data_IF_717649625666
#
_entry.id   IF_717649625666
#
_cell.length_a   1.000
_cell.length_b   1.000
_cell.length_c   1.000
_cell.angle_alpha   90.00
_cell.angle_beta   90.00
_cell.angle_gamma   90.00
#
_symmetry.space_group_name_H-M   'P 1'
#
loop_
_entity.id
_entity.type
_entity.pdbx_description
1 polymer ?
#
# COMPACT_ATOMS: atom_id res chain seq x y z
N UNK A 1 35.81 6.73 10.11
CA UNK A 1 34.28 6.04 10.25
C UNK A 1 33.26 6.77 10.90
N UNK A 2 32.32 6.81 11.46
CA UNK A 2 31.33 7.06 12.52
C UNK A 2 30.38 6.02 12.09
N UNK A 3 30.69 4.46 12.74
CA UNK A 3 29.78 3.52 12.94
C UNK A 3 28.17 4.05 13.36
N UNK A 4 27.54 3.50 13.57
CA UNK A 4 26.05 3.02 14.30
C UNK A 4 26.35 3.79 15.25
N UNK A 5 25.91 4.56 16.35
CA UNK A 5 26.67 5.33 17.62
C UNK A 5 26.20 3.99 18.42
N UNK A 6 24.88 3.67 18.30
CA UNK A 6 23.78 2.80 19.17
C UNK A 6 23.36 1.78 18.23
N UNK A 7 23.12 0.56 18.25
CA UNK A 7 22.49 -0.09 17.79
C UNK A 7 21.77 -0.94 18.78
N UNK A 8 20.56 -0.57 19.04
CA UNK A 8 19.79 -1.15 20.38
C UNK A 8 19.12 -2.35 19.99
N UNK A 9 18.84 -3.26 20.53
CA UNK A 9 17.76 -4.53 20.25
C UNK A 9 16.83 -4.35 21.24
N UNK A 10 15.37 -4.20 21.10
CA UNK A 10 14.27 -4.11 21.62
C UNK A 10 13.46 -6.12 21.71
N UNK A 11 13.35 -6.62 23.00
CA UNK A 11 12.17 -7.59 22.84
C UNK A 11 10.90 -7.11 23.03
N UNK A 12 9.51 -8.00 22.81
CA UNK A 12 8.94 -7.37 22.42
C UNK A 12 8.16 -6.62 24.08
N UNK A 13 8.64 -7.40 25.02
CA UNK A 13 8.31 -6.88 26.45
C UNK A 13 8.93 -5.23 26.20
N UNK A 14 10.13 -4.97 26.67
CA UNK A 14 10.52 -3.72 26.18
C UNK A 14 10.28 -3.33 25.02
N UNK A 15 9.25 -3.17 24.45
CA UNK A 15 8.87 -2.78 23.50
C UNK A 15 7.25 -1.93 24.23
N UNK A 16 6.88 -2.57 24.82
CA UNK A 16 5.45 -2.55 25.57
C UNK A 16 5.52 -1.56 26.35
N UNK A 17 6.53 -1.55 27.23
CA UNK A 17 6.79 -0.53 28.60
C UNK A 17 7.75 0.43 27.62
N UNK A 18 7.66 0.62 26.36
CA UNK A 18 8.87 2.08 25.98
C UNK A 18 7.72 3.25 25.49
N UNK A 19 8.02 4.05 25.94
CA UNK A 19 7.31 5.41 25.35
C UNK A 19 8.03 6.41 23.88
N UNK A 20 9.55 5.73 23.79
CA UNK A 20 10.29 5.76 22.59
C UNK A 20 10.64 4.48 22.06
N UNK A 21 11.20 4.90 20.57
CA UNK A 21 12.15 3.49 20.19
C UNK A 21 13.87 4.17 20.37
N UNK A 22 14.12 5.55 20.53
CA UNK A 22 15.49 6.49 20.48
C UNK A 22 15.20 6.97 21.56
N UNK A 23 16.29 7.11 21.64
CA UNK A 23 16.83 8.30 22.85
C UNK A 23 16.34 10.02 22.39
N UNK A 24 15.85 10.17 23.94
CA UNK A 24 15.03 11.77 23.45
C UNK A 24 15.75 12.67 22.10
N UNK A 25 17.75 12.93 22.40
CA UNK A 25 18.11 13.82 21.20
C UNK A 25 17.65 13.59 19.58
N UNK A 26 17.07 11.85 19.00
CA UNK A 26 16.52 11.59 18.04
C UNK A 26 15.51 11.96 17.88
N UNK A 27 14.34 11.27 19.61
CA UNK A 27 13.07 11.45 19.13
C UNK A 27 11.91 12.79 19.39
N UNK A 28 13.25 13.47 20.04
CA UNK A 28 12.49 15.38 19.58
C UNK A 28 13.25 16.29 18.70
N UNK A 29 13.82 15.28 17.78
CA UNK A 29 14.50 16.44 16.14
C UNK A 29 13.67 16.33 15.20
N UNK A 30 12.88 17.41 15.52
CA UNK A 30 11.83 17.74 14.36
C UNK A 30 12.23 17.35 12.63
N UNK A 31 13.81 17.16 12.86
CA UNK A 31 14.46 16.66 11.58
C UNK A 31 14.52 15.38 11.09
N UNK A 32 14.17 15.08 12.31
CA UNK A 32 13.81 13.27 12.20
C UNK A 32 13.08 12.27 12.10
N UNK A 33 12.99 11.87 11.05
CA UNK A 33 11.40 10.73 10.76
C UNK A 33 11.62 9.39 10.60
N UNK A 34 10.56 8.22 10.93
CA UNK A 34 11.16 6.81 10.93
C UNK A 34 10.75 5.92 10.01
N UNK A 35 11.54 5.12 9.03
CA UNK A 35 11.64 4.27 8.21
C UNK A 35 12.04 3.09 8.77
N UNK A 36 10.86 2.37 8.63
CA UNK A 36 10.34 0.71 9.06
C UNK A 36 10.43 -0.17 8.03
N UNK A 37 11.26 -1.22 8.21
CA UNK A 37 11.63 -2.46 7.46
C UNK A 37 11.65 -3.66 7.86
N UNK A 38 11.88 -4.84 7.10
CA UNK A 38 12.22 -6.14 7.66
C UNK A 38 13.52 -6.34 7.47
N UNK A 39 14.60 -7.38 8.44
CA UNK A 39 15.48 -7.76 8.62
C UNK A 39 16.63 -7.79 6.96
N UNK A 40 15.17 -8.30 6.17
CA UNK A 40 16.09 -9.14 4.65
C UNK A 40 16.66 -7.93 4.30
N UNK A 41 16.13 -6.78 4.45
CA UNK A 41 16.83 -5.10 3.92
C UNK A 41 17.83 -4.67 4.31
N UNK A 42 17.66 -5.00 5.94
CA UNK A 42 18.99 -4.79 6.62
C UNK A 42 20.58 -4.15 5.88
N UNK A 43 21.10 -5.66 5.60
CA UNK A 43 22.40 -5.15 5.62
C UNK A 43 22.63 -4.26 4.07
N UNK A 44 21.92 -4.46 3.26
CA UNK A 44 21.62 -3.34 1.92
C UNK A 44 21.67 -1.94 2.60
N UNK A 45 20.47 -1.38 3.18
CA UNK A 45 20.61 -0.16 3.92
C UNK A 45 21.50 -0.03 4.59
N UNK A 46 22.00 -1.20 5.24
CA UNK A 46 23.11 -0.08 6.41
C UNK A 46 24.74 -0.10 5.34
N UNK A 47 24.66 -0.51 4.23
CA UNK A 47 25.65 -0.39 3.34
C UNK A 47 25.31 0.84 2.10
N UNK A 48 24.48 0.94 1.78
CA UNK A 48 24.06 2.23 0.93
C UNK A 48 23.40 3.14 1.16
N UNK A 49 22.65 3.36 2.25
CA UNK A 49 21.56 3.64 2.32
C UNK A 49 20.18 3.52 2.26
N UNK A 50 19.57 4.26 2.06
CA UNK A 50 17.46 3.73 2.02
C UNK A 50 17.89 4.32 0.40
N UNK A 51 16.92 3.80 -0.43
CA UNK A 51 16.77 3.37 -1.47
C UNK A 51 15.98 2.35 -1.95
N UNK A 52 14.20 2.66 -3.20
CA UNK A 52 13.85 1.66 -3.32
C UNK A 52 14.52 0.64 -4.27
N UNK A 53 14.28 -0.52 -4.73
CA UNK A 53 14.75 -1.45 -5.22
C UNK A 53 13.72 -1.91 -6.15
N UNK A 54 13.85 -2.12 -7.44
CA UNK A 54 12.91 -2.61 -8.94
C UNK A 54 12.55 -3.93 -8.67
N UNK A 55 12.99 -4.95 -8.13
CA UNK A 55 13.60 -6.30 -8.11
C UNK A 55 12.78 -7.20 -7.58
N UNK A 56 11.48 -6.61 -6.78
CA UNK A 56 11.04 -7.62 -5.81
C UNK A 56 9.92 -7.82 -6.90
N UNK A 57 8.86 -7.09 -7.71
CA UNK A 57 7.92 -6.62 -8.15
C UNK A 57 8.08 -5.42 -9.76
N UNK A 58 7.18 -5.67 -10.52
CA UNK A 58 7.46 -4.28 -11.09
C UNK A 58 5.51 -3.63 -11.52
N UNK A 59 5.35 -2.70 -12.04
CA UNK A 59 4.09 -2.38 -12.22
C UNK A 59 3.26 -3.07 -13.01
N UNK A 60 3.64 -3.48 -13.94
CA UNK A 60 3.14 -4.63 -14.84
C UNK A 60 2.72 -6.05 -13.68
N UNK A 61 3.66 -6.48 -12.94
CA UNK A 61 2.85 -7.82 -11.71
C UNK A 61 1.63 -6.91 -10.74
N UNK A 62 1.74 -5.84 -10.67
CA UNK A 62 0.75 -5.13 -9.89
C UNK A 62 -0.85 -5.08 -10.67
N UNK A 63 -0.78 -4.59 -12.13
CA UNK A 63 -1.55 -4.17 -13.02
C UNK A 63 -1.96 -5.93 -13.37
N UNK A 64 -1.47 -6.58 -13.33
CA UNK A 64 -1.55 -7.89 -14.01
C UNK A 64 -2.59 -8.46 -12.47
N UNK A 65 -1.94 -8.34 -11.35
CA UNK A 65 -2.72 -8.82 -10.17
C UNK A 65 -4.25 -8.02 -9.94
N UNK A 66 -4.53 -6.40 -10.02
CA UNK A 66 -5.69 -5.45 -10.38
C UNK A 66 -6.54 -6.04 -11.40
N UNK A 67 -5.96 -6.44 -12.61
CA UNK A 67 -6.79 -6.58 -13.93
C UNK A 67 -7.94 -7.76 -13.84
N UNK A 68 -7.22 -8.95 -12.82
CA UNK A 68 -8.15 -10.21 -12.35
C UNK A 68 -9.22 -9.44 -11.51
N UNK A 69 -9.16 -8.66 -10.44
CA UNK A 69 -10.25 -8.41 -9.57
C UNK A 69 -10.89 -7.24 -10.36
N UNK A 70 -10.87 -6.49 -11.36
CA UNK A 70 -11.78 -5.70 -12.51
C UNK A 70 -12.23 -6.22 -13.17
N UNK A 71 -11.73 -7.60 -14.29
CA UNK A 71 -12.48 -8.18 -14.93
C UNK A 71 -13.73 -8.86 -14.12
N UNK A 72 -13.29 -9.64 -12.73
CA UNK A 72 -14.25 -10.22 -11.78
C UNK A 72 -15.57 -9.04 -11.48
N UNK A 73 -15.10 -7.96 -11.08
CA UNK A 73 -15.79 -6.61 -10.78
C UNK A 73 -16.04 -7.09 -9.21
N UNK A 74 -14.69 -7.50 -8.82
CA UNK A 74 -14.27 -8.21 -7.25
C UNK A 74 -13.50 -7.35 -5.98
N UNK A 75 -13.43 -7.11 -5.32
CA UNK A 75 -12.86 -6.44 -4.67
C UNK A 75 -12.14 -7.03 -3.43
N UNK A 76 -12.31 -8.47 -3.59
CA UNK A 76 -11.60 -9.25 -2.16
C UNK A 76 -12.23 -9.62 -1.17
N UNK A 77 -11.85 -10.14 -0.56
CA UNK A 77 -12.28 -10.51 0.88
C UNK A 77 -11.83 -9.94 2.13
N UNK A 78 -10.40 -9.49 1.57
CA UNK A 78 -9.32 -9.07 2.58
C UNK A 78 -8.82 -7.86 2.15
N UNK A 79 -9.37 -6.65 2.64
CA UNK A 79 -9.69 -4.84 2.71
C UNK A 79 -8.21 -4.34 2.27
N UNK A 80 -6.79 -5.39 3.23
CA UNK A 80 -5.60 -4.80 2.23
C UNK A 80 -5.05 -5.23 1.53
N UNK A 81 -5.95 -6.38 1.02
CA UNK A 81 -5.47 -7.02 -0.32
C UNK A 81 -5.69 -6.11 -1.93
N UNK A 82 -6.60 -6.28 -3.18
CA UNK A 82 -7.05 -5.41 -4.20
C UNK A 82 -7.05 -3.88 -3.85
N UNK A 83 -7.80 -3.80 -2.92
CA UNK A 83 -8.01 -2.00 -2.77
C UNK A 83 -6.90 -1.49 -2.30
N UNK A 84 -5.55 -2.01 -1.52
CA UNK A 84 -4.50 -1.15 -1.21
C UNK A 84 -3.49 -1.31 -2.73
N UNK A 85 -3.31 -2.32 -3.42
CA UNK A 85 -2.92 -2.41 -4.90
C UNK A 85 -3.02 -1.28 -5.54
N UNK A 86 -4.41 -1.11 -5.95
CA UNK A 86 -5.26 -0.06 -6.57
C UNK A 86 -5.24 1.19 -6.46
N UNK A 87 -5.35 1.73 -5.38
CA UNK A 87 -5.75 2.34 -4.29
C UNK A 87 -3.88 3.34 -4.10
N UNK A 88 -3.03 2.33 -3.36
CA UNK A 88 -1.83 3.00 -2.93
C UNK A 88 -1.00 3.05 -3.97
N UNK A 89 -0.88 1.50 -4.48
CA UNK A 89 0.21 1.23 -5.41
C UNK A 89 0.34 1.67 -6.83
N UNK A 90 -0.73 1.14 -7.45
CA UNK A 90 -0.81 1.66 -8.87
C UNK A 90 -1.05 3.25 -9.44
N UNK A 91 -2.01 3.57 -8.27
CA UNK A 91 -2.50 5.40 -8.07
C UNK A 91 -1.91 5.75 -7.55
N UNK A 92 -0.66 5.46 -6.81
CA UNK A 92 -0.11 6.25 -5.75
C UNK A 92 0.97 6.14 -5.83
N UNK A 93 1.93 4.73 -5.63
CA UNK A 93 3.39 4.60 -5.71
C UNK A 93 4.40 4.63 -7.15
N UNK A 94 3.28 4.57 -7.98
CA UNK A 94 3.61 4.67 -9.75
C UNK A 94 3.28 6.16 -10.49
N UNK A 95 2.84 6.88 -9.88
CA UNK A 95 2.43 7.94 -10.54
C UNK A 95 3.11 9.11 -11.02
N UNK A 96 3.84 8.16 -12.17
CA UNK A 96 4.48 9.07 -13.54
C UNK A 96 6.16 8.90 -13.55
N UNK A 97 6.76 7.87 -12.65
CA UNK A 97 7.94 7.49 -12.84
C UNK A 97 8.64 6.42 -12.49
N UNK A 98 9.34 6.03 -13.12
CA UNK A 98 10.23 5.31 -12.98
C UNK A 98 10.61 4.36 -11.87
N UNK A 99 10.18 5.15 -10.68
CA UNK A 99 10.60 5.37 -9.27
C UNK A 99 9.55 5.24 -8.42
N UNK A 100 9.40 4.21 -7.12
CA UNK A 100 8.53 4.42 -5.80
C UNK A 100 9.06 5.24 -4.88
N UNK A 101 8.37 6.25 -4.29
CA UNK A 101 9.31 6.64 -3.19
C UNK A 101 9.39 5.74 -1.93
N UNK A 102 9.94 6.37 -0.96
CA UNK A 102 10.32 5.35 0.45
C UNK A 102 9.55 6.55 1.12
N UNK A 103 8.86 5.60 2.16
CA UNK A 103 7.71 5.97 3.18
C UNK A 103 8.26 6.49 4.53
N UNK A 104 8.23 7.12 5.53
CA UNK A 104 8.57 8.01 6.48
C UNK A 104 7.28 8.08 7.22
N UNK A 105 7.68 7.81 8.81
CA UNK A 105 6.64 7.88 9.96
C UNK A 105 6.96 9.36 10.51
N UNK A 106 6.27 10.39 11.14
CA UNK A 106 6.71 11.61 12.38
C UNK A 106 7.44 10.85 13.60
N UNK A 107 6.59 9.89 13.78
CA UNK A 107 6.85 8.81 14.98
C UNK A 107 7.30 7.46 15.08
N UNK A 108 8.54 7.12 15.64
CA UNK A 108 9.05 5.81 15.60
C UNK A 108 8.38 4.72 16.27
N UNK A 109 7.62 4.82 16.87
CA UNK A 109 5.87 3.77 17.48
C UNK A 109 4.94 3.36 16.20
N UNK A 110 5.26 4.71 16.06
CA UNK A 110 4.01 4.36 14.48
C UNK A 110 4.57 3.88 13.36
N UNK A 111 5.78 3.69 13.07
CA UNK A 111 6.61 3.08 12.06
C UNK A 111 6.37 1.60 12.39
N UNK A 112 6.32 1.01 14.03
CA UNK A 112 6.55 -0.48 13.67
C UNK A 112 5.75 -1.17 13.11
N UNK A 113 4.70 -0.79 12.64
CA UNK A 113 3.86 -2.01 11.78
C UNK A 113 4.23 -1.83 11.00
N UNK A 114 5.38 -1.28 10.34
CA UNK A 114 6.03 -1.78 8.93
C UNK A 114 7.28 -2.71 9.28
N UNK A 115 7.84 -2.98 10.48
CA UNK A 115 8.82 -3.77 10.68
C UNK A 115 8.47 -4.98 11.03
N UNK A 116 6.73 -5.56 11.07
CA UNK A 116 5.99 -6.88 11.25
C UNK A 116 6.37 -7.80 10.11
N UNK A 117 6.66 -9.17 10.44
CA UNK A 117 6.24 -10.40 9.73
C UNK A 117 5.38 -9.73 8.31
N UNK A 118 3.90 -9.60 8.74
CA UNK A 118 3.34 -9.13 7.67
C UNK A 118 3.73 -8.08 6.69
N UNK A 119 4.61 -7.16 6.97
CA UNK A 119 5.17 -6.16 6.28
C UNK A 119 6.00 -6.65 5.78
N UNK A 120 6.61 -7.36 5.69
CA UNK A 120 8.13 -7.71 4.93
C UNK A 120 7.82 -8.14 3.24
N UNK A 121 8.99 -6.72 2.67
CA UNK A 121 8.80 -6.98 1.54
C UNK A 121 7.68 -5.06 1.74
N UNK A 122 7.38 -4.47 2.39
CA UNK A 122 6.65 -3.05 2.44
C UNK A 122 5.18 -3.49 1.95
N UNK A 123 4.50 -2.49 1.80
CA UNK A 123 2.65 -2.68 1.80
C UNK A 123 2.24 -3.73 0.65
N UNK A 124 2.82 -2.91 -0.61
CA UNK A 124 2.66 -3.83 -2.03
C UNK A 124 2.94 -5.58 -2.17
N UNK A 125 3.96 -5.66 -1.62
CA UNK A 125 4.21 -7.13 -1.39
C UNK A 125 3.54 -7.75 -0.34
N UNK A 126 2.62 -6.73 0.61
CA UNK A 126 1.84 -7.97 1.51
C UNK A 126 0.31 -7.71 1.14
N UNK A 127 -0.25 -6.52 0.46
CA UNK A 127 -1.12 -6.71 -0.74
C UNK A 127 -0.77 -7.90 -1.88
N UNK A 128 -0.31 -7.95 -2.48
CA UNK A 128 0.00 -9.40 -3.52
C UNK A 128 0.04 -10.72 -2.80
N UNK A 129 0.16 -10.51 -1.30
CA UNK A 129 -0.06 -11.76 -0.98
C UNK A 129 -1.28 -11.98 -0.61
N UNK A 130 -2.07 -10.95 -0.05
CA UNK A 130 -3.80 -10.89 0.60
C UNK A 130 -4.68 -11.40 -0.61
N UNK A 131 -4.34 -10.52 -1.50
CA UNK A 131 -5.32 -10.40 -3.40
C UNK A 131 -5.01 -11.83 -4.00
N UNK A 132 -3.56 -12.74 -3.55
CA UNK A 132 -4.04 -13.85 -4.63
C UNK A 132 -4.36 -14.80 -3.73
N UNK A 133 -4.11 -14.98 -2.14
CA UNK A 133 -5.02 -15.50 -1.47
C UNK A 133 -6.50 -15.54 -1.17
N UNK A 134 -7.04 -14.32 -1.61
CA UNK A 134 -8.36 -13.78 -1.96
C UNK A 134 -8.81 -14.72 -3.21
N UNK A 135 -7.80 -14.99 -4.28
CA UNK A 135 -8.15 -15.58 -5.33
C UNK A 135 -8.05 -17.19 -5.51
N UNK A 136 -7.20 -17.53 -4.60
CA UNK A 136 -7.69 -18.59 -4.29
C UNK A 136 -8.43 -19.48 -3.58
N UNK A 137 -8.83 -18.56 -2.50
CA UNK A 137 -9.97 -18.84 -1.55
C UNK A 137 -11.36 -18.93 -2.76
N UNK A 138 -11.38 -17.76 -3.34
CA UNK A 138 -12.90 -18.09 -4.49
C UNK A 138 -12.75 -18.91 -5.30
N UNK A 139 -11.62 -19.96 -5.45
CA UNK A 139 -11.67 -21.38 -6.39
C UNK A 139 -11.86 -22.40 -5.52
N UNK A 140 -11.51 -22.03 -4.27
CA UNK A 140 -11.49 -22.95 -3.45
C UNK A 140 -13.12 -23.40 -2.78
N UNK A 141 -13.53 -21.95 -2.34
CA UNK A 141 -14.35 -21.54 -1.75
C UNK A 141 -16.18 -21.06 -2.10
N UNK A 142 -17.13 -21.89 -2.44
CA UNK A 142 -18.25 -22.23 -2.78
C UNK A 142 -19.15 -20.46 -2.32
N UNK A 143 -19.02 -20.63 -1.07
CA UNK A 143 -19.77 -19.12 -0.37
C UNK A 143 -19.08 -18.09 -0.04
N UNK A 144 -17.72 -18.18 -0.84
CA UNK A 144 -16.89 -16.62 -1.41
C UNK A 144 -17.60 -16.44 -2.59
N UNK A 145 -17.72 -17.08 -3.54
CA UNK A 145 -18.17 -16.85 -4.78
C UNK A 145 -19.67 -16.60 -5.16
N UNK A 146 -20.31 -17.37 -4.33
CA UNK A 146 -22.05 -16.96 -4.08
C UNK A 146 -22.05 -15.51 -3.11
N UNK A 147 -21.72 -15.45 -2.32
CA UNK A 147 -21.28 -13.75 -1.29
C UNK A 147 -21.27 -12.71 -2.61
N UNK A 148 -19.66 -13.46 -3.09
CA UNK A 148 -19.62 -12.29 -3.83
C UNK A 148 -20.85 -11.70 -5.40
N UNK A 149 -21.46 -13.11 -6.32
CA UNK A 149 -22.53 -12.51 -6.66
C UNK A 149 -23.57 -12.41 -6.15
N UNK A 150 -23.85 -12.53 -5.09
CA UNK A 150 -25.36 -11.82 -4.83
C UNK A 150 -24.82 -10.84 -4.08
N UNK A 151 -23.80 -10.13 -3.97
CA UNK A 151 -23.38 -8.80 -3.86
C UNK A 151 -23.62 -7.88 -4.99
N UNK A 152 -23.26 -8.37 -6.26
CA UNK A 152 -22.90 -7.50 -6.97
C UNK A 152 -24.56 -7.67 -7.61
N UNK A 153 -25.20 -8.70 -7.23
CA UNK A 153 -26.74 -8.63 -7.81
C UNK A 153 -27.88 -7.68 -7.00
N UNK A 154 -27.03 -7.63 -6.03
CA UNK A 154 -28.04 -6.95 -5.09
C UNK A 154 -27.97 -4.87 -5.48
N UNK A 155 -26.67 -4.67 -5.37
CA UNK A 155 -26.04 -3.41 -5.71
C UNK A 155 -26.54 -3.39 -7.22
N UNK A 156 -26.96 -4.13 -8.38
CA UNK A 156 -26.92 -3.53 -9.40
C UNK A 156 -28.83 -3.36 -9.46
N UNK A 157 -29.53 -4.35 -9.15
CA UNK A 157 -30.94 -4.33 -8.41
C UNK A 157 -31.17 -2.87 -8.17
N UNK A 158 -30.82 -2.70 -7.23
CA UNK A 158 -30.49 -1.24 -6.45
C UNK A 158 -30.54 0.07 -7.05
N UNK A 159 -29.66 0.01 -8.33
CA UNK A 159 -29.18 1.09 -9.01
C UNK A 159 -30.00 1.07 -9.98
N UNK A 160 -30.62 -0.23 -10.64
CA UNK A 160 -31.68 -0.39 -11.56
C UNK A 160 -33.02 0.26 -10.98
N UNK A 161 -33.36 -0.23 -9.83
CA UNK A 161 -34.39 1.16 -9.60
C UNK A 161 -34.91 1.99 -9.20
N UNK A 162 -33.07 2.59 -9.05
CA UNK A 162 -33.19 3.96 -9.45
C UNK A 162 -32.99 4.67 -10.16
N UNK A 163 -33.13 3.77 -11.26
CA UNK A 163 -32.49 4.27 -13.11
C UNK A 163 -31.25 4.74 -13.21
N UNK A 164 -30.35 4.36 -12.46
CA UNK A 164 -28.96 4.33 -12.40
C UNK A 164 -28.37 2.86 -13.10
N UNK A 165 -27.21 3.49 -13.95
CA UNK A 165 -26.60 2.72 -15.04
C UNK A 165 -25.79 1.10 -13.38
N UNK A 166 -26.31 0.13 -13.89
CA UNK A 166 -25.53 -1.02 -12.79
C UNK A 166 -24.25 -1.29 -12.99
N UNK A 167 -23.32 -1.51 -12.29
CA UNK A 167 -21.95 -1.87 -11.93
C UNK A 167 -22.14 -3.39 -12.78
N UNK A 168 -21.25 -4.07 -13.56
CA UNK A 168 -21.20 -5.85 -13.94
C UNK A 168 -21.46 -6.10 -12.71
N UNK A 169 -22.59 -7.46 -13.45
CA UNK A 169 -22.79 -8.64 -12.59
C UNK A 169 -21.88 -10.12 -13.40
N UNK A 170 -20.86 -10.27 -12.51
CA UNK A 170 -19.99 -11.08 -13.86
C UNK A 170 -20.14 -12.47 -12.94
N UNK A 171 -20.72 -13.38 -13.25
CA UNK A 171 -20.32 -15.07 -12.93
C UNK A 171 -18.82 -15.82 -13.34
N UNK A 172 -18.23 -15.66 -12.30
CA UNK A 172 -17.19 -15.68 -12.78
C UNK A 172 -16.73 -17.62 -13.49
N UNK A 173 -16.03 -17.73 -14.56
CA UNK A 173 -16.05 -18.63 -15.15
C UNK A 173 -14.02 -19.20 -14.29
N UNK A 174 -14.15 -20.03 -13.74
CA UNK A 174 -13.21 -21.00 -12.86
C UNK A 174 -12.48 -21.29 -13.37
N UNK A 175 -12.16 -21.68 -14.77
CA UNK A 175 -11.01 -22.23 -15.30
C UNK A 175 -10.12 -20.69 -16.16
N UNK A 176 -11.00 -20.08 -16.19
CA UNK A 176 -10.35 -18.38 -16.68
C UNK A 176 -9.38 -18.49 -15.32
N UNK A 177 -10.12 -18.10 -13.63
CA UNK A 177 -9.63 -17.79 -13.22
C UNK A 177 -8.70 -18.62 -12.56
N UNK A 178 -8.83 -19.72 -12.59
CA UNK A 178 -7.30 -20.63 -12.24
C UNK A 178 -6.20 -20.68 -12.86
N UNK A 179 -6.54 -20.50 -14.50
CA UNK A 179 -5.29 -19.66 -15.24
C UNK A 179 -4.60 -18.41 -14.82
N UNK A 180 -5.40 -17.42 -14.49
CA UNK A 180 -5.00 -16.43 -13.88
C UNK A 180 -4.24 -16.41 -12.39
N UNK A 181 -4.80 -17.53 -11.60
CA UNK A 181 -3.83 -17.89 -10.24
C UNK A 181 -2.56 -18.75 -10.35
N UNK A 182 -2.34 -19.48 -11.73
CA UNK A 182 -1.24 -20.02 -11.54
C UNK A 182 -0.32 -19.39 -12.59
N UNK A 183 -0.69 -18.46 -13.43
CA UNK A 183 0.26 -17.39 -13.84
C UNK A 183 0.87 -16.36 -12.59
N UNK A 184 0.50 -16.06 -12.14
CA UNK A 184 0.59 -15.22 -10.40
C UNK A 184 1.51 -15.86 -9.73
N UNK A 185 1.37 -16.89 -9.57
CA UNK A 185 2.22 -17.81 -8.13
C UNK A 185 3.50 -17.91 -8.35
N UNK A 186 4.13 -17.42 -9.22
CA UNK A 186 5.71 -16.51 -8.77
C UNK A 186 5.83 -15.85 -8.33
N UNK A 187 4.95 -14.73 -8.95
CA UNK A 187 4.96 -13.92 -7.87
C UNK A 187 4.31 -13.72 -6.35
N UNK A 188 3.68 -14.06 -6.55
CA UNK A 188 3.08 -14.79 -4.71
C UNK A 188 4.50 -15.03 -4.26
N UNK A 189 4.80 -16.20 -4.55
CA UNK A 189 6.37 -17.20 -3.79
C UNK A 189 7.06 -16.47 -3.70
N UNK A 190 7.82 -15.86 -4.39
CA UNK A 190 8.72 -14.16 -4.29
C UNK A 190 8.08 -13.54 -3.27
N UNK A 191 6.66 -13.20 -3.10
CA UNK A 191 6.24 -12.29 -1.86
C UNK A 191 5.96 -13.11 -0.56
N UNK A 192 5.54 -14.21 -0.92
CA UNK A 192 5.67 -15.41 0.52
C UNK A 192 6.98 -15.61 1.08
N UNK A 193 8.41 -15.80 0.42
CA UNK A 193 9.48 -15.89 0.64
C UNK A 193 10.00 -14.58 1.52
N UNK A 194 9.33 -13.73 1.27
CA UNK A 194 10.26 -12.50 2.00
C UNK A 194 9.85 -12.73 3.47
N UNK A 195 8.09 -12.65 3.44
CA UNK A 195 7.62 -13.35 4.70
C UNK A 195 8.64 -14.32 5.64
N UNK A 196 8.71 -15.04 4.53
CA UNK A 196 9.28 -16.91 5.26
C UNK A 196 10.82 -16.59 5.95
N UNK A 197 11.59 -15.06 5.23
CA UNK A 197 13.05 -14.95 5.23
C UNK A 197 12.98 -13.89 7.08
N UNK A 198 11.54 -13.08 7.28
CA UNK A 198 12.03 -12.07 8.12
C UNK A 198 11.84 -12.43 9.28
N UNK A 199 13.08 -12.27 9.92
CA UNK A 199 13.69 -12.67 11.27
C UNK A 199 13.35 -11.73 12.32
N UNK A 200 13.44 -10.39 12.53
CA UNK A 200 13.01 -9.37 12.82
C UNK A 200 12.51 -8.36 12.36
N UNK A 201 12.00 -7.01 12.82
CA UNK A 201 12.02 -5.76 12.52
C UNK A 201 12.87 -4.72 12.33
N UNK A 202 12.95 -3.88 11.83
CA UNK A 202 14.26 -3.08 11.96
C UNK A 202 13.70 -1.92 11.94
N UNK A 203 13.57 -0.48 12.52
CA UNK A 203 13.32 0.77 12.64
C UNK A 203 14.69 1.87 12.63
N UNK A 204 14.84 2.43 11.40
CA UNK A 204 15.78 3.84 11.08
C UNK A 204 15.14 4.68 11.68
N UNK A 205 16.04 5.80 12.47
CA UNK A 205 15.69 6.99 12.31
C UNK A 205 16.28 7.92 11.40
N UNK A 206 16.08 9.01 10.45
CA UNK A 206 16.88 9.64 9.69
C UNK A 206 16.23 10.91 9.63
N UNK A 207 17.85 11.36 9.36
CA UNK A 207 17.63 13.43 10.01
C UNK A 207 17.57 13.46 8.16
N UNK A 208 16.31 14.45 7.44
CA UNK A 208 16.45 15.16 6.71
C UNK A 208 17.87 16.47 6.81
N UNK A 209 17.77 17.41 5.76
CA UNK A 209 18.34 18.61 5.70
C UNK A 209 17.55 19.56 4.49
N UNK A 210 17.66 20.81 4.81
CA UNK A 210 16.94 21.71 3.59
C UNK A 210 17.35 20.97 2.29
N UNK A 211 18.45 20.16 2.33
CA UNK A 211 18.61 20.28 0.52
C UNK A 211 17.72 18.75 0.29
N UNK A 212 17.33 18.20 0.70
CA UNK A 212 16.50 17.28 0.62
C UNK A 212 14.86 17.93 0.33
N UNK A 213 14.38 19.04 0.90
CA UNK A 213 13.29 19.50 0.68
C UNK A 213 12.74 19.13 -0.63
N UNK A 214 13.29 19.57 -2.13
CA UNK A 214 12.65 19.26 -3.67
C UNK A 214 12.41 18.02 -3.68
N UNK A 215 12.61 17.09 -3.07
CA UNK A 215 12.80 15.55 -3.05
C UNK A 215 11.40 14.93 -2.27
N UNK A 216 10.97 16.22 -1.14
CA UNK A 216 10.17 15.41 0.16
C UNK A 216 8.88 16.11 -0.35
N UNK A 217 7.65 15.26 0.08
CA UNK A 217 6.43 15.30 0.35
C UNK A 217 5.52 14.81 1.02
N UNK A 218 4.40 15.60 1.78
CA UNK A 218 3.95 15.17 3.02
C UNK A 218 2.86 14.86 2.37
N UNK A 219 1.99 13.44 3.13
CA UNK A 219 1.30 12.60 2.61
C UNK A 219 0.04 13.01 4.05
N UNK A 220 -1.20 13.48 4.18
CA UNK A 220 -1.99 13.46 5.24
C UNK A 220 -2.12 12.03 6.15
N UNK A 221 -2.34 11.20 5.21
CA UNK A 221 -2.50 9.46 5.62
C UNK A 221 -1.50 8.86 5.31
N UNK A 222 -0.37 9.22 4.48
CA UNK A 222 0.82 7.76 4.23
C UNK A 222 1.83 8.42 5.18
N UNK A 223 2.11 9.97 5.82
CA UNK A 223 3.17 10.47 6.37
C UNK A 223 4.33 11.14 5.13
N UNK A 224 5.42 11.11 5.51
CA UNK A 224 6.35 11.70 4.41
C UNK A 224 7.08 11.28 3.49
N UNK A 225 7.36 11.07 2.10
CA UNK A 225 7.21 10.87 0.76
C UNK A 225 8.68 11.03 0.30
N UNK A 226 9.41 10.61 0.18
CA UNK A 226 11.02 10.90 -0.18
C UNK A 226 11.19 10.11 -1.17
N UNK A 227 11.64 10.97 -2.87
CA UNK A 227 11.57 10.42 -4.00
C UNK A 227 13.02 10.68 -4.38
N UNK A 228 14.09 10.26 -4.12
CA UNK A 228 15.59 10.52 -3.80
C UNK A 228 15.93 9.47 -3.04
N UNK A 229 17.19 9.00 -3.55
CA UNK A 229 17.77 8.23 -2.57
C UNK A 229 18.46 8.83 -1.30
N UNK A 230 18.40 8.21 -0.07
CA UNK A 230 19.43 8.48 1.16
C UNK A 230 20.05 7.75 1.55
N UNK A 231 21.80 8.31 1.74
CA UNK A 231 22.82 8.08 2.10
C UNK A 231 22.52 7.53 3.28
N UNK A 232 23.80 6.40 3.52
CA UNK A 232 24.38 5.97 5.01
C UNK A 232 24.04 6.72 5.98
N UNK A 233 25.02 8.03 5.88
CA UNK A 233 25.03 8.83 6.43
C UNK A 233 24.00 9.69 7.30
N UNK A 234 23.04 9.91 6.51
CA UNK A 234 21.66 10.52 7.23
C UNK A 234 20.65 9.89 7.77
N UNK A 235 21.28 8.27 8.24
CA UNK A 235 20.47 7.19 9.19
C UNK A 235 21.10 7.46 10.61
N UNK A 236 20.58 8.25 11.57
CA UNK A 236 20.89 8.74 12.93
C UNK A 236 21.04 7.52 13.92
N UNK A 237 20.11 6.69 13.30
CA UNK A 237 19.51 5.44 14.43
C UNK A 237 19.14 4.34 13.82
N UNK A 238 19.12 3.29 14.79
CA UNK A 238 18.69 1.86 14.34
C UNK A 238 18.40 1.23 15.64
N UNK A 239 16.97 0.65 15.39
CA UNK A 239 16.23 -0.16 16.74
C UNK A 239 16.07 -1.58 15.76
N UNK A 240 16.67 -2.89 16.12
CA UNK A 240 15.96 -4.22 16.01
C UNK A 240 14.72 -4.78 17.07
N UNK A 241 13.84 -4.54 16.27
CA UNK A 241 12.27 -5.07 17.21
C UNK A 241 12.19 -6.64 17.00
N UNK A 242 12.68 -7.38 18.22
CA UNK A 242 12.29 -8.76 17.89
C UNK A 242 10.69 -9.07 18.62
N UNK A 243 10.17 -9.38 17.82
CA UNK A 243 8.51 -9.45 17.88
C UNK A 243 7.91 -11.13 17.87
N UNK A 244 8.25 -11.89 18.70
CA UNK A 244 7.41 -13.62 18.63
C UNK A 244 6.06 -13.00 18.64
N UNK A 245 5.47 -13.22 16.87
CA UNK A 245 4.11 -13.49 17.29
C UNK A 245 3.23 -13.53 17.57
N UNK A 246 3.16 -11.72 18.22
CA UNK A 246 2.20 -10.84 18.35
C UNK A 246 2.33 -9.74 17.73
N UNK A 247 1.17 -9.09 17.53
CA UNK A 247 1.00 -7.70 16.85
C UNK A 247 1.63 -7.01 17.51
N UNK A 248 2.44 -6.40 16.84
CA UNK A 248 3.15 -5.07 17.51
C UNK A 248 1.49 -3.98 17.68
N UNK A 249 1.09 -3.98 18.47
CA UNK A 249 -0.22 -2.89 18.82
C UNK A 249 1.05 -1.36 19.05
N UNK A 250 0.88 -0.33 17.81
CA UNK A 250 0.81 0.87 18.29
C UNK A 250 0.17 0.98 19.06
N UNK A 251 0.06 1.95 20.51
CA UNK A 251 -0.60 2.27 21.27
C UNK A 251 -1.72 3.06 20.80
N UNK A 252 -2.89 3.60 21.56
CA UNK A 252 -3.56 4.03 21.05
C UNK A 252 -3.54 5.15 20.41
N UNK A 253 -3.82 5.47 18.61
CA UNK A 253 -2.68 6.39 17.81
C UNK A 253 -3.46 7.89 18.04
N UNK A 254 -4.33 7.94 19.06
CA UNK A 254 -5.00 9.35 19.05
C UNK A 254 -3.84 10.04 19.95
N UNK A 255 -3.64 9.46 21.33
CA UNK A 255 -2.91 9.96 22.27
C UNK A 255 -1.49 10.32 21.79
N UNK A 256 -1.01 9.67 20.82
CA UNK A 256 0.69 9.66 20.34
C UNK A 256 0.66 10.37 19.49
N UNK A 257 0.08 10.77 18.36
CA UNK A 257 -0.74 11.66 17.62
C UNK A 257 -0.54 12.85 18.46
N UNK A 258 -1.43 13.28 19.75
CA UNK A 258 -1.65 14.15 20.20
C UNK A 258 -0.44 14.62 21.13
N UNK A 259 0.38 14.25 21.46
CA UNK A 259 1.55 13.40 22.31
C UNK A 259 2.85 14.62 21.65
N UNK A 260 2.59 14.51 20.06
CA UNK A 260 3.45 14.62 19.14
C UNK A 260 3.22 15.91 18.20
N UNK A 261 2.19 16.21 18.46
CA UNK A 261 1.77 17.46 17.47
C UNK A 261 2.92 18.54 17.86
N UNK A 262 3.56 18.83 18.63
CA UNK A 262 4.82 19.60 18.75
C UNK A 262 5.43 19.74 17.68
N UNK A 263 5.98 18.74 16.51
CA UNK A 263 6.29 18.47 15.63
C UNK A 263 5.79 19.44 14.59
N UNK A 264 4.78 19.60 14.19
CA UNK A 264 4.04 20.25 13.01
C UNK A 264 3.65 21.65 13.26
N UNK A 265 4.16 22.02 15.22
CA UNK A 265 3.97 23.40 15.88
C UNK A 265 5.24 24.08 16.00
N UNK A 266 6.54 23.28 15.04
CA UNK A 266 7.77 23.88 15.20
C UNK A 266 8.17 24.85 14.72
N UNK A 267 8.31 25.66 14.23
CA UNK A 267 8.35 26.72 12.92
C UNK A 267 9.52 26.39 12.19
N UNK A 268 10.32 26.22 12.27
CA UNK A 268 12.02 25.52 12.15
C UNK A 268 11.99 24.07 11.81
N UNK A 269 10.95 22.81 11.57
CA UNK A 269 10.49 22.04 12.18
C UNK A 269 10.35 21.32 10.21
N UNK A 270 10.69 20.06 9.73
CA UNK A 270 10.70 19.97 8.54
C UNK A 270 9.46 19.85 8.07
N UNK A 271 8.20 19.79 8.78
CA UNK A 271 6.67 19.84 8.21
C UNK A 271 6.73 21.02 8.07
N UNK A 272 7.15 22.51 8.74
CA UNK A 272 6.77 23.63 8.76
C UNK A 272 7.93 24.34 7.47
N UNK A 273 8.95 23.94 7.28
CA UNK A 273 9.89 23.90 6.17
C UNK A 273 8.95 23.45 4.90
N UNK A 274 8.47 22.29 4.95
CA UNK A 274 8.24 21.52 3.88
C UNK A 274 7.18 22.36 3.24
N UNK A 275 5.89 22.49 4.17
CA UNK A 275 4.67 23.32 4.07
C UNK A 275 4.79 24.64 3.50
N UNK A 276 5.94 25.51 3.64
CA UNK A 276 6.16 27.05 3.23
C UNK A 276 6.81 26.50 2.04
N UNK A 277 7.73 25.35 1.89
CA UNK A 277 8.62 25.35 0.60
C UNK A 277 7.38 24.78 -0.64
N UNK A 278 6.27 23.91 -0.46
CA UNK A 278 5.02 23.46 -0.87
C UNK A 278 4.42 24.55 -1.71
N UNK A 279 4.12 25.38 -0.77
CA UNK A 279 3.29 26.89 -1.31
C UNK A 279 4.38 27.76 -1.76
N UNK A 280 5.52 27.76 -1.99
CA UNK A 280 6.24 28.50 -3.00
C UNK A 280 6.38 27.34 -4.16
N UNK A 281 6.22 26.38 -4.32
CA UNK A 281 6.63 25.75 -5.46
C UNK A 281 7.74 24.44 -5.64
N UNK A 282 8.78 24.78 -4.60
CA UNK A 282 10.07 24.51 -4.15
C UNK A 282 9.71 23.13 -3.51
N UNK A 283 8.96 22.39 -3.30
CA UNK A 283 9.07 20.91 -2.82
C UNK A 283 8.85 20.03 -3.87
N UNK A 284 8.99 18.95 -3.85
CA UNK A 284 8.67 17.62 -4.94
C UNK A 284 7.27 17.31 -5.50
N UNK A 285 6.99 18.20 -6.87
CA UNK A 285 6.00 18.91 -7.44
C UNK A 285 5.06 17.80 -7.02
N UNK A 286 3.71 17.98 -6.92
CA UNK A 286 2.71 17.63 -7.92
C UNK A 286 2.36 17.59 -8.96
N UNK A 287 2.92 16.58 -9.82
CA UNK A 287 2.63 16.73 -11.18
C UNK A 287 1.52 16.61 -12.00
N UNK A 288 1.10 17.63 -12.28
CA UNK A 288 -0.37 17.62 -12.58
C UNK A 288 -0.81 15.95 -13.29
N UNK A 289 -2.32 15.91 -13.05
CA UNK A 289 -2.77 14.68 -12.61
C UNK A 289 -2.16 13.83 -13.88
N UNK A 290 -1.10 13.31 -13.57
CA UNK A 290 -0.62 12.23 -14.53
C UNK A 290 -0.63 10.99 -14.69
N UNK A 291 -2.39 10.77 -15.75
CA UNK A 291 -3.26 10.71 -16.11
C UNK A 291 -2.79 9.12 -15.49
N UNK A 292 -3.71 8.86 -14.33
CA UNK A 292 -3.56 7.21 -14.32
C UNK A 292 -2.79 6.28 -14.92
N UNK A 293 -1.43 5.48 -14.52
CA UNK A 293 -1.17 4.62 -15.52
C UNK A 293 -2.21 2.87 -15.53
N UNK A 294 -3.26 3.49 -14.32
CA UNK A 294 -4.46 2.42 -14.58
C UNK A 294 -5.71 3.37 -15.12
N UNK A 295 -5.37 3.80 -15.95
CA UNK A 295 -6.42 4.18 -16.42
C UNK A 295 -6.46 4.09 -18.51
N UNK A 296 -4.77 4.09 -18.41
CA UNK A 296 -4.44 3.79 -20.47
C UNK A 296 -3.70 2.36 -20.80
N UNK A 297 -4.00 1.49 -19.27
CA UNK A 297 -3.61 0.16 -19.89
C UNK A 297 -4.44 -0.52 -20.68
N UNK A 298 -4.86 -0.67 -22.14
CA UNK A 298 -5.79 -1.67 -22.64
C UNK A 298 -6.04 -3.10 -21.94
N UNK A 299 -5.11 -3.99 -20.69
CA UNK A 299 -5.12 -4.75 -20.56
C UNK A 299 -6.09 -4.95 -19.23
N UNK A 300 -6.86 -4.04 -18.58
CA UNK A 300 -7.58 -3.45 -17.55
C UNK A 300 -8.71 -4.82 -17.37
N UNK A 301 -9.07 -4.69 -18.27
CA UNK A 301 -10.56 -5.81 -18.29
C UNK A 301 -10.63 -7.03 -19.37
N UNK A 302 -10.67 -7.76 -18.81
CA UNK A 302 -11.13 -9.20 -19.68
C UNK A 302 -11.93 -9.83 -20.04
N UNK A 303 -12.98 -9.84 -20.64
CA UNK A 303 -14.43 -10.27 -21.08
C UNK A 303 -13.98 -11.76 -21.38
N UNK A 304 -13.46 -12.77 -21.36
CA UNK A 304 -13.51 -14.04 -20.57
C UNK A 304 -13.41 -14.63 -19.32
N UNK A 305 -13.14 -13.72 -18.55
CA UNK A 305 -13.58 -14.41 -17.07
C UNK A 305 -15.00 -14.35 -16.49
N UNK A 306 -15.77 -14.39 -17.51
CA UNK A 306 -17.29 -14.81 -17.01
C UNK A 306 -18.31 -14.52 -17.83
N UNK A 307 -19.48 -14.58 -17.25
CA UNK A 307 -20.70 -13.98 -18.30
C UNK A 307 -21.35 -12.80 -17.54
N UNK A 308 -21.53 -11.89 -18.23
CA UNK A 308 -22.08 -10.26 -17.63
C UNK A 308 -23.68 -10.68 -17.41
N UNK A 309 -24.50 -10.62 -16.39
CA UNK A 309 -25.62 -10.66 -16.32
C UNK A 309 -26.58 -9.18 -16.03
N UNK A 310 -25.21 -8.24 -16.08
CA UNK A 310 -26.30 -6.75 -16.05
C UNK A 310 -27.21 -6.23 -16.80
N UNK A 311 -26.91 -6.86 -18.17
CA UNK A 311 -28.28 -6.33 -19.20
C UNK A 311 -29.24 -7.31 -18.83
N UNK A 312 -29.14 -8.20 -18.15
CA UNK A 312 -30.67 -9.59 -18.26
C UNK A 312 -31.13 -8.65 -16.90
N UNK A 313 -30.23 -8.37 -15.67
CA UNK A 313 -30.77 -7.89 -14.39
C UNK A 313 -31.76 -6.51 -14.78
N UNK A 314 -31.02 -5.50 -15.42
CA UNK A 314 -31.99 -4.59 -16.17
C UNK A 314 -33.17 -4.78 -16.82
N UNK A 315 -33.15 -5.58 -17.62
CA UNK A 315 -34.08 -6.26 -18.10
C UNK A 315 -35.10 -6.94 -17.81
N UNK A 316 -34.99 -7.43 -16.10
CA UNK A 316 -36.15 -8.12 -15.61
C UNK A 316 -36.09 -6.74 -14.35
N UNK A 317 -35.39 -6.08 -14.24
CA UNK A 317 -35.71 -5.06 -12.84
C UNK A 317 -35.73 -3.45 -12.96
N UNK A 318 -35.61 -3.29 -14.54
CA UNK A 318 -35.57 -2.20 -14.98
C UNK A 318 -36.23 -1.65 -16.09
N UNK A 319 -36.24 0.03 -16.49
CA UNK A 319 -37.18 0.19 -17.32
C UNK A 319 -36.84 0.09 -18.51
N UNK A 320 -37.84 -0.39 -20.10
CA UNK A 320 -36.98 -0.64 -21.03
C UNK A 320 -35.86 0.39 -21.37
N UNK A 321 -36.26 1.66 -21.44
CA UNK A 321 -34.58 2.23 -21.72
C UNK A 321 -33.89 2.19 -21.22
N UNK A 322 -33.75 2.00 -19.95
CA UNK A 322 -32.51 1.67 -18.99
C UNK A 322 -32.09 0.11 -19.78
N UNK A 323 -32.64 -0.48 -19.94
CA UNK A 323 -32.19 -1.92 -20.68
C UNK A 323 -32.08 -2.06 -21.59
N UNK A 324 -32.51 -1.08 -22.86
CA UNK A 324 -31.90 -0.71 -24.07
C UNK A 324 -30.39 -0.29 -23.93
N UNK A 325 -30.22 0.94 -22.78
CA UNK A 325 -28.99 1.65 -23.06
C UNK A 325 -28.28 0.86 -22.42
N UNK A 326 -28.14 -0.24 -21.52
CA UNK A 326 -27.05 -1.28 -20.74
C UNK A 326 -26.75 -1.95 -21.81
N UNK A 327 -27.65 -2.57 -22.88
CA UNK A 327 -27.29 -3.58 -24.29
C UNK A 327 -26.55 -2.37 -25.06
N UNK A 328 -26.86 -1.29 -25.74
CA UNK A 328 -25.71 -0.72 -26.50
C UNK A 328 -24.77 0.28 -25.95
N UNK A 329 -24.36 0.05 -24.79
CA UNK A 329 -23.12 0.53 -23.86
C UNK A 329 -22.80 -0.52 -22.55
N UNK A 330 -21.91 -2.03 -23.37
CA UNK A 330 -21.54 -2.66 -22.47
C UNK A 330 -20.50 -2.05 -22.03
N UNK A 331 -20.24 -2.32 -20.82
CA UNK A 331 -19.42 -1.37 -20.33
C UNK A 331 -17.77 -2.32 -20.58
N UNK A 332 -16.85 -2.11 -21.15
CA UNK A 332 -15.80 -2.61 -21.19
C UNK A 332 -14.41 -2.01 -20.87
#
# INVERSE_FOLDING_TARGET
MTGFADIRTLSGDELRESDALFPAEIDQDSWVQYHATSSSNEAKIDAEGLRWSPNLFSVEDIVDVVSVFRSMNWCGVHSSGYVVLDSFSLSGDFQGEDFKPMYFREYSLRSLIYAQRDFAGGESARAIRYATRDLERYLKEEMVREDHYQSQRREAISLVASVAVPNRVVRVNLRWLQKQVDRLRPLRERCDALAQQHEYGVVYAVRFSQEDIPFLRLSSAMGLRCYSPLARNKIVGKVRVIAEGESLHSGNDTELIQKNRWREEDPNGLLSVLAEAEAKGQAYPLSAPQRAIAHRSPKMLDLTCGVDESEEIARESGTPGLAEYVRQHPRR
#
